data_IF_150598823658
#
_entry.id   IF_150598823658
#
_cell.length_a   1.000
_cell.length_b   1.000
_cell.length_c   1.000
_cell.angle_alpha   90.00
_cell.angle_beta   90.00
_cell.angle_gamma   90.00
#
_symmetry.space_group_name_H-M   'P 1'
#
loop_
_entity.id
_entity.type
_entity.pdbx_description
1 polymer ?
#
# COMPACT_ATOMS: atom_id res chain seq x y z
N UNK A 1 4.33 8.04 26.63
CA UNK A 1 5.18 8.30 25.63
C UNK A 1 4.13 8.83 24.24
N UNK A 2 4.44 9.55 23.55
CA UNK A 2 3.56 9.92 22.70
C UNK A 2 4.36 9.29 21.22
N UNK A 3 3.87 8.51 21.03
CA UNK A 3 4.49 7.89 19.37
C UNK A 3 4.19 8.34 18.20
N UNK A 4 5.09 9.07 17.35
CA UNK A 4 4.84 9.98 16.30
C UNK A 4 5.39 9.07 15.21
N UNK A 5 4.81 9.47 14.17
CA UNK A 5 4.73 8.68 12.79
C UNK A 5 5.90 8.08 12.27
N UNK A 6 7.15 9.04 12.43
CA UNK A 6 8.42 8.31 12.18
C UNK A 6 8.85 7.08 13.12
N UNK A 7 8.34 6.98 14.43
CA UNK A 7 8.65 5.90 15.53
C UNK A 7 7.69 4.47 15.00
N UNK A 8 6.89 4.78 14.99
CA UNK A 8 5.58 4.25 14.19
C UNK A 8 6.46 2.78 13.35
N UNK A 9 6.79 3.89 12.62
CA UNK A 9 7.40 3.13 11.52
C UNK A 9 8.82 1.98 11.84
N UNK A 10 9.37 3.08 13.36
CA UNK A 10 10.73 1.72 13.53
C UNK A 10 10.49 0.73 14.41
N UNK A 11 9.05 0.49 15.02
CA UNK A 11 8.89 -0.36 16.39
C UNK A 11 8.13 -1.66 15.26
N UNK A 12 8.56 -2.73 15.87
CA UNK A 12 8.10 -3.89 15.21
C UNK A 12 6.58 -4.51 16.18
N UNK A 13 6.10 -3.77 16.73
CA UNK A 13 4.58 -3.60 17.34
C UNK A 13 3.57 -3.51 15.94
N UNK A 14 3.70 -3.25 15.01
CA UNK A 14 3.03 -3.45 13.49
C UNK A 14 3.53 -4.04 12.14
N UNK A 15 4.22 -5.60 12.60
CA UNK A 15 4.07 -6.63 12.08
C UNK A 15 5.39 -6.36 11.18
N UNK A 16 6.34 -5.53 12.15
CA UNK A 16 7.86 -5.94 12.03
C UNK A 16 8.49 -4.76 12.00
N UNK A 17 9.95 -4.48 11.32
CA UNK A 17 10.49 -3.26 11.46
C UNK A 17 10.66 -2.79 10.17
N UNK A 18 10.42 -1.83 9.44
CA UNK A 18 9.87 -1.53 8.14
C UNK A 18 8.98 -1.41 7.52
N UNK A 19 9.13 -1.89 6.29
CA UNK A 19 7.70 -2.10 5.61
C UNK A 19 7.17 -3.45 6.18
N UNK A 20 5.74 -3.39 6.21
CA UNK A 20 5.07 -4.78 6.63
C UNK A 20 3.38 -4.33 6.31
N UNK A 21 2.47 -5.05 7.15
CA UNK A 21 0.70 -5.42 6.65
C UNK A 21 0.12 -4.28 7.01
N UNK A 22 0.59 -3.63 8.10
CA UNK A 22 0.34 -2.01 8.45
C UNK A 22 1.04 -0.92 8.10
N UNK A 23 2.47 -0.83 7.14
CA UNK A 23 3.23 -0.56 7.15
C UNK A 23 3.80 0.28 5.34
N UNK A 24 2.94 0.68 4.72
CA UNK A 24 3.02 0.85 3.71
C UNK A 24 4.03 2.44 3.13
N UNK A 25 4.87 1.71 1.99
CA UNK A 25 5.89 2.91 1.51
C UNK A 25 4.94 2.82 0.26
N UNK A 26 5.55 4.56 0.06
CA UNK A 26 4.79 5.10 -1.80
C UNK A 26 5.98 6.07 -2.18
N UNK A 27 5.88 5.90 -3.38
CA UNK A 27 7.19 6.58 -3.72
C UNK A 27 6.31 7.42 -4.68
N UNK A 28 5.94 8.70 -4.28
CA UNK A 28 4.90 9.88 -5.30
C UNK A 28 5.69 10.08 -6.59
N UNK A 29 6.98 9.98 -6.88
CA UNK A 29 7.50 9.71 -8.22
C UNK A 29 7.56 9.07 -9.21
N UNK A 30 7.03 7.73 -8.60
CA UNK A 30 6.64 6.34 -9.39
C UNK A 30 4.94 6.54 -9.31
N UNK A 31 4.45 7.28 -8.34
CA UNK A 31 2.89 6.92 -7.78
C UNK A 31 2.33 8.44 -7.89
N UNK A 32 2.47 9.39 -8.85
CA UNK A 32 1.89 10.59 -8.66
C UNK A 32 0.99 11.25 -7.19
N UNK A 33 -0.41 10.04 -7.43
CA UNK A 33 -1.11 10.01 -6.55
C UNK A 33 -1.62 8.91 -5.84
N UNK A 34 -1.98 9.00 -4.95
CA UNK A 34 -2.26 7.39 -3.52
C UNK A 34 -3.15 8.46 -2.61
N UNK A 35 -4.15 7.43 -2.51
CA UNK A 35 -4.80 7.66 -1.04
C UNK A 35 -4.91 6.46 -0.16
N UNK A 36 -4.73 6.51 1.09
CA UNK A 36 -4.77 5.78 1.97
C UNK A 36 -5.59 6.16 3.55
N UNK A 37 -6.35 4.81 3.88
CA UNK A 37 -7.36 5.09 4.76
C UNK A 37 -6.58 4.86 6.46
N UNK A 38 -6.38 5.34 7.42
CA UNK A 38 -5.24 5.54 8.08
C UNK A 38 -6.52 5.23 9.41
N UNK A 39 -6.38 3.43 10.57
CA UNK A 39 -6.59 3.57 11.83
C UNK A 39 -5.52 4.32 12.34
N UNK A 40 -6.23 5.23 13.80
CA UNK A 40 -5.98 5.61 14.35
C UNK A 40 -4.57 4.40 15.17
N UNK A 41 -3.53 5.64 15.28
CA UNK A 41 -2.41 4.32 16.27
C UNK A 41 -2.79 4.45 17.26
N UNK A 42 -3.85 5.18 18.70
CA UNK A 42 -4.54 4.96 19.72
C UNK A 42 -5.55 4.10 19.41
N UNK A 43 -5.62 2.81 18.89
CA UNK A 43 -6.66 1.98 18.26
C UNK A 43 -6.40 0.75 17.40
N UNK A 44 -4.90 0.95 17.56
CA UNK A 44 -4.67 0.01 16.24
C UNK A 44 -4.94 -1.59 16.51
N UNK A 45 -5.25 -2.19 17.94
CA UNK A 45 -5.19 -3.38 18.46
C UNK A 45 -6.77 -3.77 17.96
N UNK A 46 -7.56 -2.71 17.64
CA UNK A 46 -8.59 -3.11 17.01
C UNK A 46 -8.57 -3.00 15.37
N UNK A 47 -7.39 -3.41 14.57
CA UNK A 47 -7.66 -3.14 12.94
C UNK A 47 -8.04 -4.54 12.32
N UNK A 48 -9.19 -4.98 12.68
CA UNK A 48 -9.66 -5.89 11.87
C UNK A 48 -9.97 -5.73 10.14
N UNK A 49 -9.61 -4.34 9.32
CA UNK A 49 -9.58 -4.54 8.24
C UNK A 49 -8.00 -3.95 7.51
N UNK A 50 -7.24 -4.59 8.51
CA UNK A 50 -5.50 -4.22 8.14
C UNK A 50 -5.45 -3.05 7.65
N UNK A 51 -5.57 -2.12 8.07
CA UNK A 51 -5.52 -0.60 7.53
C UNK A 51 -4.59 -0.27 7.67
N UNK A 52 -3.52 0.68 7.19
CA UNK A 52 -2.35 1.19 7.29
C UNK A 52 -2.57 2.07 8.57
N UNK A 53 -1.40 1.80 9.20
CA UNK A 53 -1.20 2.71 10.78
C UNK A 53 -0.24 4.07 10.67
N UNK A 54 0.87 3.77 9.36
CA UNK A 54 2.09 4.93 8.99
C UNK A 54 1.97 4.52 7.61
N UNK A 55 2.33 5.61 7.13
CA UNK A 55 2.34 5.67 5.58
C UNK A 55 3.83 6.20 5.24
N UNK A 56 5.10 5.81 5.21
CA UNK A 56 5.97 6.23 4.49
C UNK A 56 6.36 6.55 3.54
N UNK A 57 6.44 8.19 3.23
CA UNK A 57 6.32 8.83 1.50
C UNK A 57 7.67 8.73 1.01
N UNK A 58 8.88 8.07 0.56
CA UNK A 58 9.69 7.67 -0.23
C UNK A 58 10.13 8.92 -0.70
N UNK A 59 11.87 9.84 -0.57
CA UNK A 59 12.24 10.77 -1.20
C UNK A 59 13.22 10.41 -2.02
N UNK A 60 14.06 8.84 -1.75
CA UNK A 60 14.87 8.51 -2.77
C UNK A 60 16.32 9.43 -2.00
N UNK A 61 16.58 9.75 -0.99
CA UNK A 61 17.07 10.69 -0.36
C UNK A 61 17.38 9.72 1.71
N UNK A 62 18.05 10.59 2.21
CA UNK A 62 18.53 9.75 3.18
C UNK A 62 17.20 10.42 4.29
N UNK A 63 16.28 11.27 3.73
CA UNK A 63 15.07 12.52 4.65
C UNK A 63 13.72 12.17 3.88
N UNK A 64 12.85 10.97 4.54
CA UNK A 64 11.70 10.87 4.14
C UNK A 64 10.79 11.18 5.20
N UNK A 65 9.42 11.39 4.49
CA UNK A 65 8.39 11.35 5.54
C UNK A 65 7.45 10.75 5.74
N UNK A 66 6.71 10.73 7.12
CA UNK A 66 5.77 9.48 7.93
C UNK A 66 4.43 10.57 7.93
N UNK A 67 3.16 9.65 7.50
CA UNK A 67 1.82 10.12 7.61
C UNK A 67 1.71 8.96 8.82
N UNK A 68 0.84 9.52 9.64
CA UNK A 68 -0.11 8.98 10.57
C UNK A 68 -1.13 9.65 11.08
N UNK A 69 -2.22 8.53 11.24
CA UNK A 69 -3.39 9.43 12.40
C UNK A 69 -3.46 9.03 13.54
N UNK A 70 -3.49 10.35 14.40
CA UNK A 70 -2.96 10.75 16.00
C UNK A 70 -3.64 10.69 16.78
N UNK A 71 -4.82 9.48 16.15
CA UNK A 71 -5.85 9.49 17.34
C UNK A 71 -5.21 9.91 18.95
N UNK A 72 -6.34 10.56 19.66
CA UNK A 72 -6.20 10.76 21.21
C UNK A 72 -6.48 9.51 21.63
N UNK A 73 -6.05 7.92 21.68
CA UNK A 73 -6.58 7.17 22.56
C UNK A 73 -5.22 5.86 22.68
N UNK A 74 -5.41 5.03 23.81
CA UNK A 74 -4.68 4.09 23.54
C UNK A 74 -3.42 5.11 23.69
N UNK A 75 -2.29 4.33 23.64
CA UNK A 75 -0.69 5.02 23.65
C UNK A 75 -0.98 6.78 23.43
N UNK A 76 -1.44 7.17 23.03
CA UNK A 76 -1.71 8.70 22.24
C UNK A 76 -2.44 9.05 23.41
N UNK A 77 -3.63 8.67 24.30
CA UNK A 77 -4.77 9.50 24.94
C UNK A 77 -3.92 10.21 25.47
N UNK A 78 -2.54 10.46 26.16
CA UNK A 78 -2.36 11.74 26.85
C UNK A 78 -1.39 12.85 26.17
N UNK A 79 -1.67 12.78 24.73
CA UNK A 79 -0.89 13.83 23.87
C UNK A 79 -1.49 15.13 24.11
N UNK A 80 -0.75 16.15 23.60
CA UNK A 80 -0.75 17.77 23.88
C UNK A 80 -0.67 18.13 22.92
N UNK A 81 -0.51 17.81 21.46
CA UNK A 81 -0.66 18.41 20.37
C UNK A 81 -0.80 17.30 19.39
N UNK A 82 -1.77 17.86 18.11
CA UNK A 82 -2.14 17.38 16.97
C UNK A 82 -3.15 16.19 17.20
N UNK A 83 -3.95 16.19 18.76
CA UNK A 83 -5.30 15.38 18.83
C UNK A 83 -5.96 14.97 17.80
N UNK A 84 -6.06 13.67 17.23
CA UNK A 84 -7.45 13.48 16.29
C UNK A 84 -7.21 14.51 14.76
N UNK A 85 -5.31 14.51 14.72
CA UNK A 85 -5.25 14.91 13.42
C UNK A 85 -4.55 14.33 12.60
N UNK A 86 -4.15 14.57 11.33
CA UNK A 86 -3.19 13.58 10.70
C UNK A 86 -1.95 14.58 10.73
N UNK A 87 -0.58 13.69 11.31
CA UNK A 87 0.57 13.71 11.48
C UNK A 87 1.06 13.92 10.17
N UNK A 88 2.36 14.67 9.86
CA UNK A 88 3.23 14.50 9.13
C UNK A 88 4.54 15.02 9.35
N UNK A 89 5.37 13.96 9.89
CA UNK A 89 6.95 13.92 10.43
C UNK A 89 7.66 13.23 9.33
N UNK A 90 9.14 14.46 9.39
CA UNK A 90 10.16 13.97 8.97
C UNK A 90 11.22 13.51 9.32
N UNK A 91 11.79 12.70 8.72
CA UNK A 91 13.54 12.33 9.19
C UNK A 91 14.55 12.99 8.71
N UNK A 92 15.28 13.63 9.36
CA UNK A 92 17.15 14.17 8.96
C UNK A 92 17.74 13.50 8.13
N UNK A 93 17.55 11.64 8.67
CA UNK A 93 18.72 10.51 8.21
C UNK A 93 17.92 9.06 8.10
N UNK A 94 18.78 8.27 7.74
CA UNK A 94 18.97 7.42 7.91
C UNK A 94 17.45 6.31 7.01
N UNK A 95 16.61 7.08 6.77
CA UNK A 95 15.36 7.03 5.78
C UNK A 95 14.10 6.04 6.86
N UNK A 96 14.53 6.43 8.08
CA UNK A 96 13.39 5.86 9.07
C UNK A 96 13.65 4.89 9.32
N UNK A 97 15.08 4.09 8.98
CA UNK A 97 15.41 2.35 8.97
C UNK A 97 16.00 2.02 10.49
N UNK A 98 16.70 3.62 11.02
CA UNK A 98 17.35 3.19 12.05
C UNK A 98 17.03 4.40 12.89
N UNK A 99 17.78 4.89 13.96
CA UNK A 99 17.62 5.65 14.99
C UNK A 99 18.06 7.02 14.70
N UNK A 100 17.27 8.01 14.02
CA UNK A 100 17.51 8.95 13.44
C UNK A 100 16.29 10.18 14.17
N UNK A 101 16.99 11.40 14.38
CA UNK A 101 16.40 12.74 14.48
C UNK A 101 15.00 13.02 13.85
N UNK A 102 13.60 12.90 14.18
CA UNK A 102 12.53 13.54 14.00
C UNK A 102 11.71 14.67 13.64
N UNK A 103 10.79 15.35 13.26
CA UNK A 103 10.52 16.68 12.95
C UNK A 103 9.08 17.08 12.95
N UNK A 104 7.96 17.58 13.71
CA UNK A 104 6.80 17.72 13.02
C UNK A 104 6.53 18.49 12.04
N UNK A 105 6.19 18.25 11.06
CA UNK A 105 6.51 19.20 10.18
C UNK A 105 4.89 19.91 9.67
N UNK A 106 3.76 19.34 9.53
CA UNK A 106 2.04 19.68 9.70
C UNK A 106 1.42 18.55 10.75
N UNK A 107 0.46 19.16 11.44
CA UNK A 107 -0.60 18.62 11.97
C UNK A 107 -1.91 19.08 11.52
N UNK A 108 -2.71 17.55 10.59
CA UNK A 108 -3.53 18.39 9.64
C UNK A 108 -5.21 17.93 10.23
N UNK A 109 -5.75 19.16 10.08
CA UNK A 109 -7.24 18.90 10.65
C UNK A 109 -7.99 18.47 9.80
N UNK A 110 -9.30 17.93 9.60
CA UNK A 110 -10.35 17.52 8.30
C UNK A 110 -9.80 18.58 7.30
N UNK A 111 -9.61 18.28 6.07
CA UNK A 111 -9.93 19.24 4.81
C UNK A 111 -8.35 20.14 4.83
N UNK A 112 -7.59 19.90 5.36
CA UNK A 112 -6.61 20.79 5.77
C UNK A 112 -5.56 19.91 5.06
N UNK A 113 -4.29 20.60 4.25
CA UNK A 113 -3.39 20.60 3.48
C UNK A 113 -1.80 21.31 3.66
N UNK A 114 -0.61 20.25 3.43
CA UNK A 114 0.33 20.58 3.51
C UNK A 114 0.99 20.34 2.19
N UNK A 115 1.80 21.73 2.08
CA UNK A 115 2.90 21.19 0.67
C UNK A 115 4.27 21.20 0.91
N UNK A 116 4.82 20.57 0.54
CA UNK A 116 5.80 20.56 0.63
C UNK A 116 6.66 21.24 -1.23
N UNK A 117 6.93 22.29 -0.90
CA UNK A 117 7.54 22.84 -2.32
C UNK A 117 8.13 22.48 -3.40
N UNK A 118 9.31 21.99 -2.92
CA UNK A 118 10.07 21.23 -3.59
C UNK A 118 10.85 19.97 -3.58
N UNK A 119 9.76 19.03 -3.46
CA UNK A 119 9.76 17.44 -2.72
C UNK A 119 10.98 16.67 -3.65
N UNK A 120 12.04 16.11 -2.79
CA UNK A 120 13.08 15.19 -3.55
C UNK A 120 13.53 16.44 -4.13
N UNK A 121 13.71 17.43 -4.03
CA UNK A 121 14.89 18.21 -4.95
C UNK A 121 14.37 18.61 -6.76
N UNK A 122 13.33 17.69 -6.47
CA UNK A 122 12.61 17.30 -8.45
C UNK A 122 12.14 18.57 -8.73
N UNK A 123 12.27 19.58 -7.98
CA UNK A 123 11.78 21.23 -8.80
C UNK A 123 10.25 20.92 -8.14
N UNK A 124 9.44 19.65 -8.53
CA UNK A 124 7.77 19.84 -8.63
C UNK A 124 7.30 19.52 -6.58
N UNK A 125 6.42 20.48 -6.52
CA UNK A 125 5.42 20.25 -5.17
C UNK A 125 5.05 18.47 -4.68
N UNK A 126 4.87 18.27 -3.59
CA UNK A 126 4.11 17.31 -2.49
C UNK A 126 2.34 17.61 -1.88
N UNK A 127 1.92 17.77 -2.20
CA UNK A 127 0.52 18.18 -1.23
C UNK A 127 0.03 17.15 -0.62
N UNK A 128 -0.08 16.67 0.45
CA UNK A 128 -0.45 15.63 1.62
C UNK A 128 -1.75 16.52 2.21
N UNK A 129 -2.84 15.98 2.28
CA UNK A 129 -4.18 16.58 2.54
C UNK A 129 -4.69 15.48 3.53
N UNK A 130 -5.35 15.77 4.60
CA UNK A 130 -5.97 15.34 5.35
C UNK A 130 -7.52 15.34 4.89
N UNK A 131 -8.43 14.46 4.08
CA UNK A 131 -9.43 14.40 3.36
C UNK A 131 -10.49 14.45 4.23
N UNK A 132 -10.61 13.24 5.03
CA UNK A 132 -11.61 12.94 6.08
C UNK A 132 -10.98 12.53 7.97
N UNK A 133 -11.87 12.79 8.74
CA UNK A 133 -11.33 12.28 9.82
C UNK A 133 -12.44 11.71 10.33
N UNK A 134 -12.88 10.38 10.71
CA UNK A 134 -14.26 10.16 11.13
C UNK A 134 -13.53 9.59 12.67
N UNK A 135 -14.16 9.86 13.39
CA UNK A 135 -14.40 9.89 15.31
C UNK A 135 -16.07 8.95 15.32
N UNK A 136 -16.34 9.08 14.67
CA UNK A 136 -17.81 8.44 14.65
C UNK A 136 -17.74 6.77 15.27
N UNK A 137 -16.59 6.40 14.78
CA UNK A 137 -16.28 4.69 14.94
C UNK A 137 -15.20 4.33 15.53
N UNK A 138 -15.34 2.82 16.00
CA UNK A 138 -13.99 2.69 16.71
C UNK A 138 -13.61 1.25 15.73
N UNK A 139 -12.60 0.75 15.33
CA UNK A 139 -11.72 2.26 15.21
C UNK A 139 -11.72 3.53 14.47
N UNK A 140 -11.22 4.53 14.78
CA UNK A 140 -11.29 5.96 14.37
C UNK A 140 -10.70 5.63 13.02
N UNK A 141 -10.85 6.36 12.04
CA UNK A 141 -9.78 6.35 10.55
C UNK A 141 -9.66 7.36 9.96
N UNK A 142 -8.58 8.12 8.65
CA UNK A 142 -8.44 9.05 8.81
C UNK A 142 -8.42 8.93 7.45
N UNK A 143 -9.13 9.42 6.21
CA UNK A 143 -8.56 9.55 4.54
C UNK A 143 -7.10 10.66 4.12
N UNK A 144 -6.47 9.98 3.71
CA UNK A 144 -5.28 10.67 3.48
C UNK A 144 -5.04 10.78 1.88
N UNK A 145 -4.72 12.12 0.88
CA UNK A 145 -4.22 12.18 -0.20
C UNK A 145 -3.30 12.50 -0.18
N UNK A 146 -2.17 11.86 -1.22
CA UNK A 146 -1.06 12.42 -1.41
C UNK A 146 -0.51 12.45 -3.29
N UNK A 147 -0.52 14.06 -3.24
CA UNK A 147 -0.32 14.50 -4.80
C UNK A 147 1.01 14.71 -5.10
N UNK A 148 1.57 14.71 -6.19
CA UNK A 148 3.13 14.80 -6.53
C UNK A 148 2.90 15.65 -7.69
N UNK A 149 3.46 16.70 -8.26
CA UNK A 149 3.06 17.55 -9.08
C UNK A 149 2.21 18.70 -8.92
N UNK A 150 2.19 19.90 -9.87
CA UNK A 150 1.64 20.71 -10.33
C UNK A 150 0.11 20.37 -11.20
N UNK A 151 0.11 19.01 -12.05
CA UNK A 151 -0.52 18.90 -13.23
C UNK A 151 -1.70 17.86 -12.47
N UNK A 152 -2.77 18.11 -12.34
CA UNK A 152 -3.98 17.38 -12.22
C UNK A 152 -4.57 16.22 -13.08
N UNK A 153 -4.68 15.48 -12.91
CA UNK A 153 -4.84 14.30 -13.85
C UNK A 153 -6.72 14.48 -14.08
N UNK A 154 -7.29 14.73 -14.28
CA UNK A 154 -8.02 15.55 -14.14
C UNK A 154 -8.72 16.56 -13.80
N UNK A 155 -10.23 17.13 -14.34
CA UNK A 155 -10.62 18.23 -13.93
C UNK A 155 -12.24 18.19 -14.07
N UNK A 156 -12.30 17.12 -14.98
CA UNK A 156 -13.81 16.67 -14.83
C UNK A 156 -13.62 15.07 -14.75
N UNK A 157 -14.92 14.56 -14.83
CA UNK A 157 -15.45 13.33 -14.28
C UNK A 157 -14.98 12.46 -16.05
N UNK A 158 -15.26 13.43 -17.25
CA UNK A 158 -14.91 12.41 -18.25
C UNK A 158 -12.96 12.47 -18.89
N UNK A 159 -12.20 13.53 -17.90
CA UNK A 159 -11.03 12.96 -18.07
C UNK A 159 -10.68 12.04 -17.30
N UNK A 160 -11.68 10.89 -16.66
CA UNK A 160 -11.27 9.36 -15.97
C UNK A 160 -11.01 8.49 -16.90
N UNK A 161 -10.55 8.47 -17.98
CA UNK A 161 -11.12 7.39 -18.69
C UNK A 161 -10.39 6.41 -18.26
N UNK A 162 -11.17 4.81 -17.92
CA UNK A 162 -10.90 3.39 -17.69
C UNK A 162 -9.56 3.46 -18.15
N UNK A 163 -8.46 3.18 -16.96
CA UNK A 163 -7.40 3.18 -16.77
C UNK A 163 -7.01 1.50 -16.47
N UNK A 164 -8.02 0.97 -16.50
CA UNK A 164 -7.81 -0.89 -16.15
C UNK A 164 -8.00 -1.36 -14.73
N UNK A 165 -7.75 -0.34 -13.79
CA UNK A 165 -7.38 -0.79 -12.64
C UNK A 165 -8.82 -1.19 -11.57
N UNK A 166 -9.90 -0.20 -11.82
CA UNK A 166 -10.89 -0.73 -11.21
C UNK A 166 -12.22 -0.69 -12.29
N UNK A 167 -13.13 -2.11 -12.22
CA UNK A 167 -13.71 -2.91 -13.13
C UNK A 167 -15.31 -2.74 -12.22
N UNK A 168 -15.19 -2.29 -10.99
CA UNK A 168 -16.39 -1.35 -10.65
C UNK A 168 -16.54 -0.74 -9.97
N UNK A 169 -18.01 0.54 -10.30
CA UNK A 169 -18.22 1.80 -9.71
C UNK A 169 -18.03 2.90 -10.65
N UNK A 170 -18.75 4.16 -10.49
CA UNK A 170 -18.14 5.42 -11.21
C UNK A 170 -16.94 5.67 -11.00
N UNK A 171 -15.85 6.00 -12.21
CA UNK A 171 -15.16 7.00 -12.35
C UNK A 171 -15.28 7.98 -12.11
N UNK A 172 -14.30 9.07 -10.84
CA UNK A 172 -14.73 10.18 -10.95
C UNK A 172 -13.85 10.79 -10.37
N UNK A 173 -14.06 12.60 -11.30
CA UNK A 173 -12.46 13.48 -10.53
C UNK A 173 -12.82 14.05 -8.94
N UNK A 174 -11.78 13.81 -8.74
CA UNK A 174 -12.04 14.25 -7.04
C UNK A 174 -11.27 15.89 -7.47
N UNK A 175 -12.46 16.90 -7.77
CA UNK A 175 -12.12 18.13 -8.21
C UNK A 175 -10.66 18.77 -7.36
N UNK A 176 -11.32 18.57 -6.22
CA UNK A 176 -10.19 19.11 -5.01
C UNK A 176 -9.01 18.58 -5.68
N UNK A 177 -8.61 17.25 -5.78
CA UNK A 177 -7.42 16.76 -5.68
C UNK A 177 -6.43 16.46 -7.38
N UNK A 178 -7.58 16.42 -8.40
CA UNK A 178 -7.59 16.29 -9.63
C UNK A 178 -6.97 15.25 -9.71
N UNK A 179 -7.32 14.12 -9.02
CA UNK A 179 -7.14 12.49 -9.16
C UNK A 179 -8.32 12.09 -9.47
N UNK A 180 -8.51 10.69 -10.20
CA UNK A 180 -9.19 9.94 -10.51
C UNK A 180 -9.71 8.88 -9.32
N UNK A 181 -11.12 8.41 -8.93
CA UNK A 181 -11.35 8.11 -7.84
C UNK A 181 -12.39 7.14 -8.45
N UNK A 182 -12.20 5.55 -7.74
CA UNK A 182 -13.26 4.69 -8.45
C UNK A 182 -14.26 4.52 -6.97
N UNK A 183 -15.37 4.07 -6.95
CA UNK A 183 -16.33 3.87 -5.98
C UNK A 183 -16.42 2.23 -6.04
N UNK A 184 -15.20 1.24 -6.78
CA UNK A 184 -15.21 -0.03 -6.57
C UNK A 184 -14.01 -0.64 -5.81
N UNK A 185 -14.25 -1.77 -6.52
CA UNK A 185 -13.29 -2.66 -5.82
C UNK A 185 -12.04 -2.95 -6.54
N UNK A 186 -10.82 -3.16 -6.50
CA UNK A 186 -10.12 -3.33 -7.68
C UNK A 186 -10.15 -5.34 -8.07
N UNK A 187 -9.70 -5.78 -8.62
CA UNK A 187 -9.88 -6.99 -9.21
C UNK A 187 -8.56 -7.99 -7.94
N UNK A 188 -8.85 -9.16 -7.66
CA UNK A 188 -8.30 -9.94 -6.66
C UNK A 188 -7.19 -10.23 -7.46
N UNK A 189 -6.03 -10.47 -7.12
CA UNK A 189 -4.76 -10.77 -7.45
C UNK A 189 -5.00 -12.13 -8.77
N UNK A 190 -4.63 -12.25 -10.08
CA UNK A 190 -5.02 -13.41 -10.76
C UNK A 190 -6.19 -13.10 -11.50
N UNK A 191 -6.74 -12.06 -11.21
CA UNK A 191 -7.81 -11.76 -12.13
C UNK A 191 -7.29 -10.18 -12.81
N UNK A 192 -7.89 -9.60 -13.56
CA UNK A 192 -7.60 -8.88 -14.60
C UNK A 192 -9.32 -7.91 -15.07
N UNK A 193 -9.16 -6.50 -15.35
CA UNK A 193 -10.08 -5.95 -15.28
C UNK A 193 -10.94 -5.93 -16.41
N UNK A 194 -12.17 -6.84 -17.28
CA UNK A 194 -12.93 -6.29 -17.75
C UNK A 194 -13.83 -5.08 -17.97
N UNK A 195 -13.55 -4.30 -18.07
CA UNK A 195 -14.15 -2.96 -18.03
C UNK A 195 -15.57 -3.11 -19.40
N UNK A 196 -15.70 -3.29 -20.17
CA UNK A 196 -16.34 -3.88 -21.34
C UNK A 196 -18.55 -4.20 -20.55
N UNK A 197 -17.68 -4.90 -19.43
CA UNK A 197 -18.58 -5.98 -19.21
C UNK A 197 -18.97 -5.69 -17.15
N UNK A 198 -17.80 -4.65 -16.91
CA UNK A 198 -17.66 -4.72 -15.32
C UNK A 198 -17.02 -5.96 -14.33
N UNK A 199 -16.70 -6.58 -14.96
CA UNK A 199 -16.26 -7.89 -14.60
C UNK A 199 -14.65 -8.32 -14.55
N UNK A 200 -14.25 -9.14 -13.38
CA UNK A 200 -12.67 -9.71 -13.08
C UNK A 200 -12.86 -10.85 -14.26
N UNK A 201 -12.41 -10.72 -15.12
CA UNK A 201 -11.68 -12.19 -15.75
C UNK A 201 -10.36 -12.81 -15.16
N UNK A 202 -10.32 -13.90 -15.11
CA UNK A 202 -9.10 -14.67 -14.77
C UNK A 202 -7.90 -14.33 -15.60
N UNK A 203 -7.03 -14.10 -15.53
CA UNK A 203 -5.46 -13.98 -16.15
C UNK A 203 -4.42 -14.58 -15.76
N UNK A 204 -3.52 -14.84 -16.76
CA UNK A 204 -2.66 -15.75 -16.90
C UNK A 204 -1.37 -15.29 -17.10
N UNK A 205 -1.16 -13.96 -17.41
CA UNK A 205 0.09 -13.27 -18.01
C UNK A 205 0.75 -12.66 -16.41
N UNK A 206 2.08 -12.82 -16.87
CA UNK A 206 2.89 -12.28 -15.32
C UNK A 206 4.13 -11.56 -16.56
N UNK A 207 4.26 -10.20 -16.17
CA UNK A 207 5.08 -9.22 -16.55
C UNK A 207 6.56 -9.17 -15.39
N UNK A 208 7.14 -9.77 -16.09
CA UNK A 208 9.07 -9.13 -14.93
C UNK A 208 9.48 -8.32 -15.89
N UNK A 209 9.77 -6.86 -15.40
CA UNK A 209 10.86 -5.98 -15.56
C UNK A 209 11.66 -5.98 -14.35
N UNK A 210 13.31 -5.45 -14.87
CA UNK A 210 14.58 -5.63 -14.67
C UNK A 210 15.03 -4.59 -14.99
N UNK A 211 15.83 -3.80 -14.07
CA UNK A 211 16.53 -2.82 -14.35
C UNK A 211 18.23 -3.26 -13.54
N UNK A 212 19.12 -4.06 -14.17
CA UNK A 212 19.94 -4.63 -13.57
C UNK A 212 20.95 -2.98 -12.81
N UNK A 213 21.85 -3.71 -11.71
CA UNK A 213 23.15 -3.07 -11.82
C UNK A 213 24.07 -3.22 -12.64
N UNK A 214 25.42 -2.87 -11.88
CA UNK A 214 26.60 -2.71 -12.48
C UNK A 214 27.50 -4.42 -12.88
N UNK A 215 26.92 -5.49 -12.03
CA UNK A 215 26.87 -6.81 -12.35
C UNK A 215 25.72 -7.57 -12.54
N UNK A 216 25.02 -7.68 -13.85
CA UNK A 216 23.74 -7.96 -14.65
C UNK A 216 23.57 -9.56 -14.68
N UNK A 217 24.78 -10.08 -14.64
CA UNK A 217 24.83 -11.49 -14.75
C UNK A 217 24.85 -12.33 -13.99
N UNK A 218 25.03 -11.69 -12.38
CA UNK A 218 24.32 -12.31 -10.90
C UNK A 218 23.20 -12.84 -11.15
N UNK A 219 22.05 -11.87 -11.41
CA UNK A 219 20.46 -11.62 -11.75
C UNK A 219 20.38 -13.10 -12.51
N UNK A 220 19.61 -13.64 -11.94
CA UNK A 220 18.56 -14.46 -12.35
C UNK A 220 16.87 -14.87 -11.71
N UNK A 221 15.97 -15.16 -12.77
CA UNK A 221 14.64 -15.82 -12.01
C UNK A 221 13.92 -16.94 -12.78
N UNK A 222 13.31 -17.42 -11.83
CA UNK A 222 12.00 -18.20 -12.41
C UNK A 222 10.75 -18.59 -11.71
N UNK A 223 9.98 -18.84 -12.14
CA UNK A 223 8.76 -19.24 -11.81
C UNK A 223 8.62 -20.84 -11.53
N UNK A 224 8.16 -21.37 -10.29
CA UNK A 224 7.51 -22.54 -10.22
C UNK A 224 6.42 -22.78 -9.79
N UNK A 225 6.31 -23.87 -10.54
CA UNK A 225 4.93 -24.59 -9.95
C UNK A 225 4.71 -25.18 -8.68
N UNK A 226 3.77 -24.68 -7.69
CA UNK A 226 3.86 -25.26 -6.37
C UNK A 226 3.05 -26.70 -6.38
N UNK A 227 2.25 -26.95 -6.78
CA UNK A 227 2.10 -28.33 -6.76
C UNK A 227 3.29 -29.61 -7.31
N UNK A 228 4.27 -29.30 -7.88
CA UNK A 228 4.85 -30.60 -8.47
C UNK A 228 6.46 -30.38 -8.83
N UNK A 229 7.01 -28.68 -8.18
CA UNK A 229 8.18 -28.20 -8.44
C UNK A 229 8.61 -27.45 -9.55
N UNK A 230 7.64 -27.89 -10.46
CA UNK A 230 8.12 -27.48 -11.70
C UNK A 230 8.58 -26.30 -12.05
N UNK A 231 9.56 -25.95 -12.95
CA UNK A 231 10.16 -24.95 -13.20
C UNK A 231 9.01 -24.44 -14.64
N UNK A 232 8.12 -23.45 -14.13
CA UNK A 232 7.70 -23.05 -15.66
C UNK A 232 8.72 -22.19 -16.84
N UNK A 233 8.72 -20.90 -15.93
CA UNK A 233 10.29 -20.41 -17.26
C UNK A 233 10.86 -19.63 -16.26
N UNK A 234 12.57 -19.51 -16.92
CA UNK A 234 13.37 -19.16 -15.99
C UNK A 234 13.90 -17.98 -17.29
N UNK A 235 14.88 -17.02 -16.22
CA UNK A 235 16.09 -16.16 -17.27
C UNK A 235 16.86 -16.04 -16.18
N UNK A 236 17.83 -15.69 -17.02
CA UNK A 236 19.60 -15.75 -16.80
C UNK A 236 20.56 -14.81 -17.66
N UNK A 237 21.47 -14.41 -17.35
CA UNK A 237 22.40 -13.93 -18.26
C UNK A 237 21.99 -12.44 -19.08
N UNK A 238 21.93 -11.70 -18.17
CA UNK A 238 21.36 -10.27 -18.26
C UNK A 238 22.43 -9.59 -18.88
N UNK A 239 22.36 -8.56 -19.40
CA UNK A 239 23.13 -7.52 -20.11
C UNK A 239 23.00 -6.45 -19.24
N UNK A 240 23.88 -5.44 -19.07
CA UNK A 240 23.90 -4.21 -17.95
C UNK A 240 22.46 -3.27 -18.88
N UNK A 241 21.03 -2.95 -18.42
CA UNK A 241 20.17 -2.25 -18.32
C UNK A 241 18.88 -2.67 -18.32
N UNK A 242 17.45 -2.19 -19.30
CA UNK A 242 16.19 -2.52 -18.38
C UNK A 242 15.57 -3.77 -19.55
N UNK A 243 15.07 -4.95 -18.76
CA UNK A 243 14.96 -5.93 -19.66
C UNK A 243 13.31 -5.78 -18.85
N UNK A 244 12.55 -6.73 -20.16
CA UNK A 244 10.88 -6.87 -19.75
C UNK A 244 10.78 -8.06 -20.16
N UNK A 245 10.01 -9.35 -19.55
CA UNK A 245 9.55 -10.17 -20.05
C UNK A 245 8.39 -10.54 -19.92
N UNK A 246 7.87 -10.92 -20.98
CA UNK A 246 5.78 -11.20 -20.89
C UNK A 246 5.82 -12.52 -21.36
N UNK A 247 5.60 -13.53 -20.08
CA UNK A 247 5.02 -14.61 -19.88
C UNK A 247 3.18 -14.56 -19.80
N UNK A 248 2.58 -15.81 -21.25
CA UNK A 248 1.89 -15.53 -21.54
C UNK A 248 0.88 -17.51 -20.76
N UNK A 249 -0.40 -17.39 -20.74
CA UNK A 249 -0.66 -19.31 -21.03
C UNK A 249 -0.27 -19.83 -19.39
N UNK A 250 -0.12 -19.12 -18.41
CA UNK A 250 0.62 -20.02 -17.09
C UNK A 250 -0.65 -20.76 -16.47
N UNK A 251 0.09 -22.23 -16.48
CA UNK A 251 -1.39 -22.74 -15.84
C UNK A 251 -1.91 -22.92 -14.63
N UNK A 252 -3.21 -22.70 -14.23
CA UNK A 252 -3.55 -22.78 -13.12
C UNK A 252 -3.34 -23.03 -11.79
N UNK A 253 -3.50 -22.53 -10.76
CA UNK A 253 -2.76 -22.77 -9.36
C UNK A 253 -1.54 -21.94 -8.71
N UNK A 254 -1.11 -22.74 -7.82
CA UNK A 254 -0.43 -21.65 -6.90
C UNK A 254 1.02 -21.95 -7.67
N UNK A 255 2.48 -20.69 -7.64
CA UNK A 255 3.34 -20.65 -8.00
C UNK A 255 3.82 -19.90 -7.09
N UNK A 256 5.38 -19.97 -7.35
CA UNK A 256 6.18 -19.07 -6.91
C UNK A 256 7.56 -18.57 -7.72
N UNK A 257 7.45 -17.15 -7.66
CA UNK A 257 8.32 -16.63 -8.72
C UNK A 257 9.56 -15.99 -7.39
N UNK A 258 10.70 -16.55 -8.19
CA UNK A 258 12.13 -16.82 -7.26
C UNK A 258 13.02 -15.42 -7.99
N UNK A 259 13.27 -14.67 -7.28
CA UNK A 259 14.46 -13.91 -7.68
C UNK A 259 15.98 -13.97 -7.48
N UNK A 260 17.36 -14.23 -7.55
CA UNK A 260 18.33 -14.88 -7.20
C UNK A 260 19.43 -14.14 -7.85
N UNK A 261 20.28 -13.59 -6.59
CA UNK A 261 21.58 -12.73 -6.79
C UNK A 261 23.04 -13.65 -6.62
N UNK A 262 23.39 -14.03 -7.43
CA UNK A 262 24.58 -14.61 -6.56
C UNK A 262 25.48 -14.66 -5.99
N UNK A 263 26.45 -13.35 -6.07
CA UNK A 263 26.96 -12.46 -5.24
C UNK A 263 26.30 -11.94 -3.60
N UNK A 264 25.16 -11.96 -3.64
CA UNK A 264 24.07 -11.60 -2.38
C UNK A 264 24.13 -10.58 -1.57
N UNK A 265 24.31 -9.33 -2.47
CA UNK A 265 24.07 -8.09 -2.03
C UNK A 265 22.85 -7.49 -2.78
N UNK A 266 22.17 -8.65 -4.03
CA UNK A 266 21.18 -7.91 -5.00
C UNK A 266 21.11 -7.12 -5.74
N UNK A 267 20.01 -6.74 -6.60
CA UNK A 267 20.65 -5.46 -7.41
C UNK A 267 20.53 -4.60 -7.32
N UNK A 268 21.38 -3.78 -6.15
CA UNK A 268 20.76 -2.33 -5.67
C UNK A 268 22.43 -1.96 -4.94
N UNK A 269 22.59 -0.77 -4.27
CA UNK A 269 22.70 0.19 -3.89
C UNK A 269 24.08 0.72 -4.07
N UNK A 270 25.09 -0.08 -3.56
CA UNK A 270 26.61 0.49 -3.83
C UNK A 270 26.94 0.31 -5.03
N UNK A 271 26.63 -0.93 -5.73
CA UNK A 271 27.38 -1.10 -7.31
C UNK A 271 26.32 -0.87 -8.14
N UNK A 272 25.32 -0.05 -8.25
CA UNK A 272 24.28 0.35 -9.27
C UNK A 272 22.96 0.20 -8.77
N UNK A 273 21.84 0.89 -9.20
CA UNK A 273 20.59 1.36 -8.69
C UNK A 273 19.51 0.47 -9.67
N UNK A 274 19.74 -0.75 -9.91
CA UNK A 274 19.15 -1.67 -10.62
C UNK A 274 18.02 -2.03 -9.56
N UNK A 275 16.76 -3.05 -10.01
CA UNK A 275 15.44 -2.69 -9.50
C UNK A 275 14.62 -3.92 -10.16
N UNK A 276 13.45 -4.78 -9.38
CA UNK A 276 12.74 -5.87 -10.42
C UNK A 276 11.71 -5.10 -9.72
N UNK A 277 10.40 -5.37 -11.06
CA UNK A 277 8.92 -5.22 -10.70
C UNK A 277 8.10 -6.54 -11.26
N UNK A 278 7.52 -7.71 -10.61
CA UNK A 278 6.70 -8.35 -11.02
C UNK A 278 5.16 -8.12 -11.04
N UNK A 279 4.74 -8.00 -12.28
CA UNK A 279 3.09 -7.73 -12.14
C UNK A 279 2.46 -9.28 -12.72
N UNK A 280 1.16 -9.80 -12.44
CA UNK A 280 0.49 -10.65 -12.34
C UNK A 280 -0.72 -10.43 -13.17
N UNK A 281 -0.93 -10.05 -14.64
CA UNK A 281 -1.51 -8.86 -15.21
C UNK A 281 -1.30 -7.55 -15.33
N UNK A 282 -2.08 -7.00 -14.24
CA UNK A 282 -1.50 -5.23 -13.97
C UNK A 282 -1.66 -5.01 -12.39
N UNK A 283 -1.81 -6.10 -11.60
CA UNK A 283 -1.50 -5.73 -10.41
C UNK A 283 0.01 -5.83 -9.92
N UNK A 284 1.34 -5.10 -9.21
CA UNK A 284 2.44 -5.63 -8.99
C UNK A 284 1.93 -6.34 -8.06
N UNK A 285 2.41 -7.93 -7.80
CA UNK A 285 2.74 -9.19 -6.99
C UNK A 285 4.26 -8.90 -6.30
N UNK A 286 5.12 -7.79 -7.00
CA UNK A 286 6.03 -8.24 -6.55
C UNK A 286 7.19 -7.18 -6.74
N UNK A 287 7.94 -5.87 -5.90
CA UNK A 287 8.87 -5.10 -6.28
C UNK A 287 10.10 -5.63 -5.04
N UNK A 288 10.84 -5.17 -5.59
CA UNK A 288 12.48 -5.04 -4.93
C UNK A 288 13.55 -4.41 -5.74
N UNK A 289 14.33 -4.26 -4.86
CA UNK A 289 15.83 -3.83 -5.32
C UNK A 289 16.92 -3.94 -4.32
N UNK A 290 17.04 -4.38 -2.74
CA UNK A 290 17.83 -4.74 -2.10
C UNK A 290 17.20 -5.85 -1.32
N UNK A 291 18.10 -7.75 -2.08
CA UNK A 291 17.30 -8.51 -1.42
C UNK A 291 18.88 -9.24 -1.00
N UNK A 292 18.97 -10.39 -0.40
CA UNK A 292 20.05 -11.28 -0.25
C UNK A 292 20.61 -12.15 -1.50
N UNK A 293 20.61 -13.23 -1.11
CA UNK A 293 21.01 -13.98 -2.63
C UNK A 293 19.76 -14.35 -3.32
N UNK A 294 18.81 -14.19 -2.84
CA UNK A 294 17.12 -14.79 -2.98
C UNK A 294 16.15 -13.97 -2.52
N UNK A 295 14.84 -13.43 -3.58
CA UNK A 295 13.73 -13.07 -2.38
C UNK A 295 12.38 -14.07 -3.62
N UNK A 296 11.74 -14.64 -2.76
CA UNK A 296 10.15 -15.41 -3.07
C UNK A 296 9.12 -14.30 -2.98
N UNK A 297 8.33 -14.12 -4.52
CA UNK A 297 7.25 -13.99 -3.98
C UNK A 297 5.64 -15.46 -4.16
N UNK A 298 5.00 -15.16 -3.80
CA UNK A 298 3.71 -16.51 -4.05
C UNK A 298 2.64 -15.64 -4.83
N UNK A 299 2.44 -16.46 -5.61
CA UNK A 299 1.21 -16.06 -6.49
C UNK A 299 0.65 -16.97 -7.32
N UNK A 300 -1.55 -16.97 -7.49
CA UNK A 300 -2.16 -17.71 -7.89
C UNK A 300 -2.40 -17.27 -9.04
N UNK A 301 -2.85 -17.91 -10.39
CA UNK A 301 -3.47 -18.14 -11.40
C UNK A 301 -4.44 -18.73 -11.58
N UNK A 302 -6.04 -17.79 -11.76
CA UNK A 302 -7.26 -18.48 -11.67
C UNK A 302 -7.28 -19.17 -12.63
N UNK A 303 -8.52 -20.03 -12.73
CA UNK A 303 -9.60 -20.32 -14.12
C UNK A 303 -11.39 -20.25 -13.55
N UNK A 304 -11.47 -19.78 -14.80
CA UNK A 304 -12.62 -19.50 -15.20
C UNK A 304 -13.09 -17.87 -14.09
N UNK A 305 -14.58 -17.26 -13.60
CA UNK A 305 -14.58 -16.37 -13.62
C UNK A 305 -15.01 -16.31 -12.06
N UNK A 306 -14.81 -14.98 -11.56
CA UNK A 306 -14.04 -15.08 -9.86
C UNK A 306 -15.78 -15.30 -9.54
N UNK A 307 -15.47 -16.27 -8.11
CA UNK A 307 -16.36 -17.23 -7.40
C UNK A 307 -17.03 -15.72 -7.05
N UNK A 308 -18.53 -15.99 -7.35
CA UNK A 308 -19.43 -14.89 -6.57
C UNK A 308 -19.62 -15.31 -5.20
N UNK A 309 -19.22 -14.28 -4.18
CA UNK A 309 -19.51 -14.32 -2.88
C UNK A 309 -20.62 -15.26 -2.41
N UNK A 310 -20.75 -16.07 -1.60
CA UNK A 310 -21.77 -16.75 -1.20
C UNK A 310 -22.96 -15.50 -0.43
N UNK A 311 -23.84 -15.90 -0.86
CA UNK A 311 -24.72 -15.25 -0.10
C UNK A 311 -24.87 -14.79 1.53
N UNK A 312 -24.44 -13.27 2.47
CA UNK A 312 -24.33 -13.16 3.42
C UNK A 312 -25.61 -13.88 4.52
N UNK A 313 -25.28 -14.22 4.84
CA UNK A 313 -26.45 -15.16 5.76
C UNK A 313 -26.92 -14.29 6.50
N UNK A 314 -28.32 -13.75 6.55
CA UNK A 314 -28.90 -13.02 7.32
C UNK A 314 -28.80 -12.70 8.81
N UNK A 315 -28.76 -11.79 9.46
CA UNK A 315 -28.19 -11.48 10.92
C UNK A 315 -29.19 -12.45 11.56
N UNK A 316 -28.90 -13.01 12.73
CA UNK A 316 -29.51 -13.72 13.19
C UNK A 316 -30.41 -12.73 14.43
N UNK A 317 -31.49 -12.71 14.72
CA UNK A 317 -32.04 -11.65 15.65
C UNK A 317 -31.42 -12.27 17.14
N UNK A 318 -31.06 -11.36 17.54
CA UNK A 318 -30.51 -11.40 19.46
C UNK A 318 -31.87 -11.65 20.39
N UNK A 319 -31.40 -12.33 21.32
CA UNK A 319 -32.66 -12.97 22.12
C UNK A 319 -32.97 -11.09 23.08
N UNK A 320 -34.28 -11.20 23.23
CA UNK A 320 -34.76 -10.00 24.18
C UNK A 320 -34.59 -10.06 25.25
N UNK A 321 -33.72 -9.48 26.33
CA UNK A 321 -33.94 -9.85 27.75
C UNK A 321 -35.15 -9.06 28.38
N UNK A 322 -36.05 -10.13 29.33
CA UNK A 322 -36.99 -9.08 30.07
C UNK A 322 -36.57 -8.83 31.39
N UNK A 323 -37.22 -7.32 31.75
CA UNK A 323 -36.68 -6.59 33.14
C UNK A 323 -36.95 -7.39 33.99
N UNK A 324 -36.12 -6.93 35.19
CA UNK A 324 -36.18 -7.39 36.65
C UNK A 324 -36.91 -6.33 36.96
N UNK A 325 -38.10 -6.91 38.01
CA UNK A 325 -39.26 -6.34 39.15
C UNK A 325 -38.52 -5.77 40.26
N UNK A 326 -38.54 -5.12 41.35
CA UNK A 326 -37.88 -4.75 42.68
C UNK A 326 -39.23 -4.99 43.66
N UNK A 327 -38.41 -4.85 44.93
CA UNK A 327 -39.27 -6.06 45.69
C UNK A 327 -40.25 -4.75 46.30
N UNK A 328 -40.84 -5.10 47.34
CA UNK A 328 -42.07 -4.47 48.15
C UNK A 328 -42.33 -4.93 49.45
N UNK A 329 -42.23 -4.67 50.57
CA UNK A 329 -42.38 -4.73 52.23
C UNK A 329 -43.81 -5.43 52.82
N UNK A 330 -43.42 -6.59 53.41
CA UNK A 330 -44.31 -6.98 54.42
C UNK A 330 -44.78 -5.73 55.26
N UNK A 331 -45.78 -5.98 56.03
CA UNK A 331 -46.21 -4.77 57.58
C UNK A 331 -45.55 -4.95 59.01
#
# INVERSE_FOLDING_TARGET
>A
MCFNAAKNWQVAWYGGVGEGPYKVKVDPQLTPFSTFELIGIGEFDNNKNNLPIVVKVETSTAQDYFIAFNRAAGPNAQNVQADNEVTIVQVDEGNGVGYAQSYLKAHLAKNKAYTVSNFANTGEPLSITAASIDLSTQPATAVVHIAFGTTKQCTVDADCTSDGSYCTGVESCNKITGACVSSGSPCQSGYRCMEDNQSCAACDEVVVEITTDNYPEDTSWAITQDSDGRIITSKSGYSKGYHVEKISDLPPGAKTFTIKDDYGDGICCSWGKGSYKVKLCEATIAEGRGFGSSELTRFTTMSGPMPTEPPSAAPTAEPTAEPTAEPTAEP
#
